data_IF_265692489241
#
_entry.id   IF_265692489241
#
_cell.length_a   1.000
_cell.length_b   1.000
_cell.length_c   1.000
_cell.angle_alpha   90.00
_cell.angle_beta   90.00
_cell.angle_gamma   90.00
#
_symmetry.space_group_name_H-M   'P 1'
#
loop_
_entity.id
_entity.type
_entity.pdbx_description
1 polymer ?
#
# COMPACT_ATOMS: atom_id res chain seq x y z
N UNK A 1 14.23 -15.73 -9.57
CA UNK A 1 13.58 -14.38 -9.46
C UNK A 1 13.33 -13.98 -8.20
N UNK A 2 13.84 -12.55 -8.23
CA UNK A 2 14.28 -11.81 -7.21
C UNK A 2 12.53 -11.14 -6.91
N UNK A 3 12.21 -11.56 -5.65
CA UNK A 3 10.99 -11.25 -5.37
C UNK A 3 11.13 -9.73 -4.58
N UNK A 4 10.64 -8.88 -5.77
CA UNK A 4 10.82 -7.01 -5.04
C UNK A 4 9.94 -6.68 -3.83
N UNK A 5 11.14 -6.09 -3.20
CA UNK A 5 10.89 -5.70 -1.40
C UNK A 5 10.29 -4.80 -1.60
N UNK A 6 8.63 -5.02 -1.00
CA UNK A 6 7.80 -4.22 -0.82
C UNK A 6 8.47 -3.27 0.69
N UNK A 7 8.33 -2.31 -0.01
CA UNK A 7 8.55 -1.03 0.57
C UNK A 7 7.35 -0.67 1.21
N UNK A 8 6.92 -0.54 2.76
CA UNK A 8 5.89 0.18 3.06
C UNK A 8 6.52 1.16 3.96
N UNK A 9 5.31 2.59 3.26
CA UNK A 9 5.66 3.76 3.66
C UNK A 9 4.27 3.98 4.81
N UNK A 10 4.81 4.49 6.12
CA UNK A 10 3.32 4.68 6.73
C UNK A 10 3.36 6.16 6.40
N UNK A 11 2.02 6.84 6.18
CA UNK A 11 1.76 8.21 5.63
C UNK A 11 1.31 8.72 7.41
N UNK A 12 1.66 9.82 7.88
CA UNK A 12 1.22 9.90 8.96
C UNK A 12 0.48 11.49 8.74
N UNK A 13 -0.43 12.46 8.97
CA UNK A 13 -0.97 13.16 9.43
C UNK A 13 -0.34 14.97 9.12
N UNK A 14 0.56 14.50 9.42
CA UNK A 14 1.85 15.80 8.89
C UNK A 14 2.31 15.64 7.24
N UNK A 15 1.91 14.56 6.59
CA UNK A 15 2.06 14.19 5.20
C UNK A 15 1.25 14.56 4.59
N UNK A 16 0.48 16.02 4.49
CA UNK A 16 -0.19 16.99 3.65
C UNK A 16 -0.33 16.41 2.21
N UNK A 17 0.69 16.89 1.97
CA UNK A 17 0.61 16.72 0.45
C UNK A 17 0.20 15.12 -0.29
N UNK A 18 0.85 14.24 0.42
CA UNK A 18 0.52 12.88 0.23
C UNK A 18 -1.04 12.30 0.58
N UNK A 19 -0.94 12.47 1.76
CA UNK A 19 -2.91 12.73 2.07
C UNK A 19 -3.65 12.81 1.25
N UNK A 20 -3.72 14.58 0.71
CA UNK A 20 -4.04 14.92 -0.35
C UNK A 20 -4.00 14.39 -2.04
N UNK A 21 -2.84 13.80 -2.07
CA UNK A 21 -2.60 12.68 -3.21
C UNK A 21 -3.41 11.40 -3.31
N UNK A 22 -3.24 11.00 -2.22
CA UNK A 22 -4.13 9.65 -1.67
C UNK A 22 -5.63 9.93 -1.57
N UNK A 23 -6.19 10.77 -1.39
CA UNK A 23 -7.66 11.48 -1.29
C UNK A 23 -8.21 11.80 -3.09
N UNK A 24 -7.48 12.18 -3.52
CA UNK A 24 -7.59 12.09 -5.24
C UNK A 24 -7.33 11.26 -5.73
N UNK A 25 -6.73 10.53 -5.65
CA UNK A 25 -6.39 9.12 -6.41
C UNK A 25 -7.71 8.23 -5.76
N UNK A 26 -7.76 7.87 -4.60
CA UNK A 26 -9.66 7.29 -3.94
C UNK A 26 -10.44 7.65 -4.57
N UNK A 27 -10.85 8.92 -5.23
CA UNK A 27 -11.61 9.77 -5.81
C UNK A 27 -12.22 9.47 -7.41
N UNK A 28 -10.81 9.46 -8.23
CA UNK A 28 -10.62 9.24 -9.71
C UNK A 28 -10.38 7.88 -9.59
N UNK A 29 -10.20 7.29 -8.73
CA UNK A 29 -9.44 5.89 -9.22
C UNK A 29 -8.14 5.38 -9.67
N UNK A 30 -7.50 6.26 -10.38
CA UNK A 30 -6.59 5.93 -10.83
C UNK A 30 -5.72 7.93 -11.28
N UNK A 31 -4.39 8.49 -11.45
CA UNK A 31 -3.94 9.22 -11.18
C UNK A 31 -2.77 8.84 -12.63
N UNK A 32 -2.25 9.45 -13.44
CA UNK A 32 -1.12 9.36 -14.52
C UNK A 32 -0.56 10.70 -13.77
N UNK A 33 0.89 10.21 -13.29
CA UNK A 33 1.72 11.03 -12.60
C UNK A 33 3.01 11.16 -13.75
N UNK A 34 3.23 12.91 -14.33
CA UNK A 34 4.14 12.99 -14.92
C UNK A 34 5.36 13.32 -14.21
N UNK A 35 6.78 12.71 -13.83
CA UNK A 35 8.02 13.00 -13.08
C UNK A 35 9.08 12.79 -14.14
N UNK A 36 9.42 13.91 -13.70
CA UNK A 36 10.88 13.76 -14.60
C UNK A 36 11.15 13.37 -16.18
N UNK A 37 10.07 13.67 -16.83
CA UNK A 37 9.87 13.43 -17.97
C UNK A 37 9.43 12.25 -18.05
N UNK A 38 9.01 11.50 -17.05
CA UNK A 38 8.26 9.85 -16.96
C UNK A 38 6.73 9.73 -16.69
N UNK A 39 5.96 9.02 -17.53
CA UNK A 39 4.63 8.88 -17.18
C UNK A 39 4.60 7.35 -16.07
N UNK A 40 3.96 7.68 -14.98
CA UNK A 40 3.57 6.57 -14.26
C UNK A 40 1.87 6.65 -14.04
N UNK A 41 1.46 5.49 -14.13
CA UNK A 41 0.10 5.55 -13.73
C UNK A 41 -0.37 4.72 -12.53
N UNK A 42 -1.44 5.55 -11.78
CA UNK A 42 -1.04 5.00 -10.30
C UNK A 42 -2.29 4.62 -9.58
N UNK A 43 -2.38 4.08 -9.68
CA UNK A 43 -4.31 2.63 -8.91
C UNK A 43 -4.14 2.35 -7.81
N UNK A 44 -4.99 3.00 -7.00
CA UNK A 44 -5.66 2.28 -5.83
C UNK A 44 -5.64 0.77 -5.97
N UNK A 45 -5.04 0.00 -5.07
CA UNK A 45 -4.97 -1.28 -4.76
C UNK A 45 -4.75 -1.65 -3.05
N UNK A 46 -6.38 -2.12 -2.63
CA UNK A 46 -6.72 -2.72 -1.23
C UNK A 46 -5.37 -3.96 -1.61
N UNK A 47 -4.62 -3.88 -0.81
CA UNK A 47 -3.68 -4.89 0.22
C UNK A 47 -5.52 -6.03 1.01
N UNK A 48 -5.30 -6.47 0.11
CA UNK A 48 -6.17 -7.50 0.68
C UNK A 48 -5.27 -8.54 1.54
N UNK A 49 -5.16 -8.58 2.88
CA UNK A 49 -5.00 -10.00 3.47
C UNK A 49 -5.58 -10.84 3.11
N UNK A 50 -4.11 -11.53 2.58
CA UNK A 50 -5.00 -12.99 1.57
C UNK A 50 -5.44 -14.13 3.00
N UNK A 51 -6.51 -15.16 2.58
CA UNK A 51 -7.21 -15.61 3.44
C UNK A 51 -6.07 -16.32 4.28
N UNK A 52 -5.08 -16.84 3.79
CA UNK A 52 -4.05 -17.56 3.74
C UNK A 52 -3.11 -17.04 5.05
N UNK A 53 -2.57 -15.53 4.92
CA UNK A 53 -2.11 -14.45 5.85
C UNK A 53 -3.33 -14.07 7.30
N UNK A 54 -4.63 -14.72 7.23
CA UNK A 54 -5.43 -13.95 8.33
C UNK A 54 -5.49 -15.28 8.54
N UNK A 55 -5.64 -16.79 8.39
CA UNK A 55 -5.19 -18.12 9.12
C UNK A 55 -4.07 -17.97 9.88
N UNK A 56 -2.69 -17.55 9.21
CA UNK A 56 -1.66 -18.09 10.09
C UNK A 56 -1.54 -17.07 11.17
N UNK A 57 -2.10 -15.85 11.36
CA UNK A 57 -2.72 -14.71 12.10
C UNK A 57 -3.02 -14.93 13.32
N UNK A 58 -4.27 -15.87 12.96
CA UNK A 58 -5.27 -16.38 13.74
C UNK A 58 -5.19 -18.17 14.11
N UNK A 59 -3.93 -18.44 13.61
CA UNK A 59 -3.42 -19.80 14.31
C UNK A 59 -2.92 -19.66 15.98
N UNK A 60 -2.46 -18.48 16.55
CA UNK A 60 -1.86 -18.71 17.63
C UNK A 60 -0.48 -19.08 17.47
N UNK A 61 0.35 -18.61 17.16
CA UNK A 61 1.85 -18.72 17.64
C UNK A 61 1.83 -19.41 19.32
N UNK A 62 2.63 -20.69 19.67
CA UNK A 62 2.35 -21.00 20.07
C UNK A 62 3.61 -20.24 21.46
N UNK A 63 2.41 -19.47 22.40
CA UNK A 63 3.05 -18.94 23.38
C UNK A 63 4.05 -19.78 24.06
N UNK A 64 5.54 -19.15 23.74
CA UNK A 64 6.82 -19.63 25.20
C UNK A 64 5.54 -19.10 26.34
N UNK A 65 5.72 -20.32 26.95
CA UNK A 65 5.83 -20.09 28.67
C UNK A 65 5.02 -20.99 29.30
#
# INVERSE_FOLDING_TARGET
>A
MAMAQKEILVVNSSDEELDRFLERLRVTGEITVVHRGQRFVVELRRDQITQSAREFLSKGGPGTE
#
